data_IF_068374509483
#
_entry.id   IF_068374509483
#
_cell.length_a   1.000
_cell.length_b   1.000
_cell.length_c   1.000
_cell.angle_alpha   90.00
_cell.angle_beta   90.00
_cell.angle_gamma   90.00
#
_symmetry.space_group_name_H-M   'P 1'
#
loop_
_entity.id
_entity.type
_entity.pdbx_description
1 polymer ?
#
# COMPACT_ATOMS: atom_id res chain seq x y z
N UNK A 1 11.04 -13.97 -25.13
CA UNK A 1 10.91 -12.52 -25.07
C UNK A 1 11.38 -11.83 -23.51
N UNK A 2 13.03 -11.64 -23.52
CA UNK A 2 13.08 -11.59 -22.14
C UNK A 2 12.33 -10.17 -21.50
N UNK A 3 11.33 -9.96 -20.60
CA UNK A 3 11.06 -9.30 -20.22
C UNK A 3 11.39 -7.68 -19.89
N UNK A 4 12.50 -7.58 -20.15
CA UNK A 4 13.55 -6.47 -20.25
C UNK A 4 12.55 -4.71 -20.86
N UNK A 5 11.56 -4.97 -21.71
CA UNK A 5 11.20 -3.67 -22.46
C UNK A 5 9.70 -3.64 -21.83
N UNK A 6 8.98 -3.80 -21.01
CA UNK A 6 7.65 -3.53 -20.25
C UNK A 6 8.23 -2.46 -19.34
N UNK A 7 7.49 -1.17 -19.74
CA UNK A 7 7.20 -0.07 -18.81
C UNK A 7 5.88 -0.43 -17.91
N UNK A 8 6.28 -0.86 -16.68
CA UNK A 8 5.11 -1.51 -15.54
C UNK A 8 4.19 0.05 -15.23
N UNK A 9 4.54 1.32 -15.43
CA UNK A 9 3.34 2.29 -15.64
C UNK A 9 2.39 2.52 -16.94
N UNK A 10 2.82 2.30 -17.74
CA UNK A 10 2.23 2.14 -19.02
C UNK A 10 1.15 0.54 -18.79
N UNK A 11 1.82 -0.31 -18.61
CA UNK A 11 1.21 -1.61 -18.70
C UNK A 11 0.17 -1.84 -17.53
N UNK A 12 0.79 -2.02 -16.19
CA UNK A 12 -0.15 -1.80 -15.14
C UNK A 12 -0.90 -0.88 -14.35
N UNK A 13 -1.13 0.77 -15.29
CA UNK A 13 -1.03 1.68 -15.02
C UNK A 13 -0.55 1.83 -13.54
N UNK A 14 0.75 1.59 -13.38
CA UNK A 14 1.41 1.63 -12.10
C UNK A 14 1.46 3.12 -11.58
N UNK A 15 0.76 3.41 -9.97
CA UNK A 15 1.44 4.38 -9.49
C UNK A 15 1.01 4.30 -7.99
N UNK A 16 1.87 5.16 -7.10
CA UNK A 16 1.58 5.25 -5.58
C UNK A 16 -0.11 5.76 -5.80
N UNK A 17 -0.49 4.72 -5.11
CA UNK A 17 -2.00 4.70 -4.64
C UNK A 17 -2.52 5.80 -3.12
N UNK A 18 -1.02 5.26 -2.46
CA UNK A 18 -0.82 5.96 -1.22
C UNK A 18 0.50 5.70 -0.24
N UNK A 19 0.77 6.45 0.79
CA UNK A 19 2.08 6.25 2.02
C UNK A 19 1.33 5.66 2.77
N UNK A 20 1.85 4.70 3.55
CA UNK A 20 1.57 3.97 4.84
C UNK A 20 2.70 4.44 5.69
N UNK A 21 2.49 5.25 6.99
CA UNK A 21 3.05 5.57 8.37
C UNK A 21 2.35 4.45 9.25
N UNK A 22 3.33 4.04 9.94
CA UNK A 22 3.09 3.19 11.37
C UNK A 22 3.32 4.15 12.41
N UNK A 23 2.35 4.76 13.37
CA UNK A 23 2.15 4.88 14.53
C UNK A 23 2.29 4.20 15.98
N UNK A 24 3.06 4.93 16.82
CA UNK A 24 3.14 3.97 18.39
C UNK A 24 1.56 3.26 18.50
N UNK A 25 0.42 3.81 18.45
CA UNK A 25 -1.18 3.74 19.18
C UNK A 25 -2.36 4.11 18.10
N UNK A 26 -3.65 4.12 18.77
CA UNK A 26 -4.48 5.22 18.15
C UNK A 26 -4.34 6.49 17.70
N UNK A 27 -4.32 7.05 19.32
CA UNK A 27 -3.64 8.48 20.01
C UNK A 27 -2.60 9.01 19.14
N UNK A 28 -1.22 7.99 19.30
CA UNK A 28 -0.67 9.12 17.71
C UNK A 28 -0.97 8.91 16.46
N UNK A 29 -1.51 8.03 16.09
CA UNK A 29 -2.17 8.09 14.70
C UNK A 29 -3.14 9.53 14.25
N UNK A 30 -3.81 9.78 15.33
CA UNK A 30 -4.86 10.77 15.51
C UNK A 30 -4.12 11.90 15.62
N UNK A 31 -3.57 12.00 16.46
CA UNK A 31 -2.57 13.27 16.52
C UNK A 31 -1.38 13.54 14.84
N UNK A 32 -0.94 12.52 14.14
CA UNK A 32 -0.40 12.70 12.77
C UNK A 32 -1.06 12.76 11.61
N UNK A 33 -2.58 12.27 11.87
CA UNK A 33 -3.45 12.80 10.76
C UNK A 33 -4.11 14.09 10.92
N UNK A 34 -4.20 13.99 12.35
CA UNK A 34 -4.82 15.94 12.59
C UNK A 34 -3.57 16.99 12.08
N UNK A 35 -2.37 16.45 12.14
CA UNK A 35 -1.07 17.55 11.13
C UNK A 35 -1.59 17.88 10.08
N UNK A 36 -1.63 16.24 8.97
CA UNK A 36 -1.81 16.42 7.59
C UNK A 36 -2.98 17.56 7.16
N UNK A 37 -4.33 17.02 8.78
CA UNK A 37 -5.66 18.14 8.19
C UNK A 37 -5.05 19.69 8.39
N UNK A 38 -4.42 20.12 9.52
CA UNK A 38 -4.06 21.07 10.17
C UNK A 38 -3.59 21.67 8.88
N UNK A 39 -2.18 21.33 8.88
CA UNK A 39 -1.18 22.17 7.56
C UNK A 39 -1.30 21.69 6.48
N UNK A 40 -2.10 21.15 6.31
CA UNK A 40 -2.31 20.70 4.67
C UNK A 40 -4.03 20.24 4.06
N UNK A 41 -4.40 20.67 4.77
CA UNK A 41 -5.87 20.40 4.75
C UNK A 41 -6.66 19.11 4.28
N UNK A 42 -5.80 17.97 4.26
CA UNK A 42 -6.15 16.64 4.12
C UNK A 42 -6.89 16.38 4.87
N UNK A 43 -8.78 16.20 4.37
CA UNK A 43 -9.68 15.06 5.11
C UNK A 43 -9.21 14.13 6.21
N UNK A 44 -9.51 13.52 7.20
CA UNK A 44 -9.50 12.44 7.77
C UNK A 44 -10.95 11.71 7.72
N UNK A 45 -10.43 10.12 7.48
CA UNK A 45 -11.53 9.06 7.35
C UNK A 45 -10.59 7.87 8.21
N UNK A 46 -11.25 7.81 9.16
CA UNK A 46 -10.84 7.11 9.93
C UNK A 46 -11.55 5.57 9.34
N UNK A 47 -10.58 4.31 9.96
CA UNK A 47 -11.26 3.03 9.37
C UNK A 47 -10.82 2.31 10.89
N UNK A 48 -11.42 0.98 11.03
CA UNK A 48 -10.78 0.23 12.36
C UNK A 48 -9.61 -0.05 12.66
N UNK A 49 -8.61 -0.03 11.58
CA UNK A 49 -7.04 0.05 12.19
C UNK A 49 -6.32 0.87 11.82
N UNK A 50 -6.79 2.01 10.58
CA UNK A 50 -5.58 3.19 10.43
C UNK A 50 -6.82 4.52 10.30
N UNK A 51 -6.11 5.99 9.99
CA UNK A 51 -6.97 7.07 9.87
C UNK A 51 -5.90 7.34 8.73
N UNK A 52 -7.22 7.38 7.52
CA UNK A 52 -6.27 8.17 6.22
C UNK A 52 -6.19 10.12 6.24
N UNK A 53 -5.11 10.69 5.98
CA UNK A 53 -5.20 11.69 5.17
C UNK A 53 -5.91 11.79 4.09
N UNK A 54 -7.24 12.04 3.57
CA UNK A 54 -7.43 12.25 2.15
C UNK A 54 -6.92 10.56 1.43
N UNK A 55 -7.13 10.41 0.33
CA UNK A 55 -6.49 9.21 -0.33
C UNK A 55 -4.70 8.82 0.04
N UNK A 56 -4.32 10.17 0.54
CA UNK A 56 -2.67 9.65 0.04
C UNK A 56 -2.25 9.47 1.44
N UNK A 57 -2.53 9.33 2.16
CA UNK A 57 -1.42 9.51 3.73
C UNK A 57 -2.63 8.17 4.23
N UNK A 58 -1.90 6.92 4.82
CA UNK A 58 -2.42 6.07 5.65
C UNK A 58 -1.75 6.00 7.16
N UNK A 59 -2.03 6.21 8.22
CA UNK A 59 -1.99 6.51 9.62
C UNK A 59 -2.36 4.74 10.06
N UNK A 60 -1.10 4.01 10.29
CA UNK A 60 -1.89 2.94 11.17
C UNK A 60 -1.87 3.22 12.53
N UNK A 61 -3.29 2.72 13.28
CA UNK A 61 -3.20 2.61 14.72
C UNK A 61 -2.40 1.68 15.74
N UNK A 62 -0.92 1.84 14.99
CA UNK A 62 0.17 0.36 15.57
C UNK A 62 0.58 0.11 14.64
N UNK A 63 1.61 -0.75 14.90
CA UNK A 63 2.73 -1.17 14.13
C UNK A 63 2.07 -2.34 12.89
N UNK A 64 1.74 -1.75 11.71
CA UNK A 64 1.53 -2.24 10.56
C UNK A 64 2.64 -3.10 9.79
N UNK A 65 2.42 -3.36 8.57
CA UNK A 65 3.72 -4.15 7.78
C UNK A 65 5.12 -2.86 7.75
N UNK A 66 6.00 -2.94 7.50
CA UNK A 66 7.25 -2.59 7.11
C UNK A 66 7.62 -1.71 8.42
N UNK A 67 9.02 -1.46 8.62
CA UNK A 67 9.50 -0.84 9.49
C UNK A 67 9.42 0.44 9.47
N UNK A 68 9.04 1.33 8.08
CA UNK A 68 8.90 2.87 8.27
C UNK A 68 7.81 3.00 7.49
N UNK A 69 6.89 1.62 7.73
CA UNK A 69 5.30 1.60 7.08
C UNK A 69 5.36 1.23 5.68
N UNK A 70 4.03 1.43 5.04
CA UNK A 70 4.11 0.83 3.65
C UNK A 70 3.80 1.42 2.52
N UNK A 71 3.61 1.12 1.29
CA UNK A 71 3.38 1.78 -0.42
C UNK A 71 2.92 0.91 -0.93
N UNK A 72 1.46 1.77 -1.02
CA UNK A 72 0.60 0.80 -2.03
C UNK A 72 0.98 1.36 -2.79
N UNK A 73 1.08 0.40 -4.13
CA UNK A 73 0.88 0.78 -6.04
C UNK A 73 -0.13 0.46 -6.06
N UNK A 74 -1.16 1.50 -6.73
CA UNK A 74 -2.00 0.85 -7.66
C UNK A 74 -1.77 0.45 -8.82
N UNK A 75 -2.39 -0.87 -9.17
CA UNK A 75 -2.46 -1.33 -10.53
C UNK A 75 -3.67 -1.65 -10.89
N UNK A 76 -4.12 -1.85 -12.47
CA UNK A 76 -5.50 -2.39 -13.31
C UNK A 76 -5.64 -3.74 -13.06
N UNK A 77 -4.48 -4.84 -13.58
CA UNK A 77 -5.01 -6.06 -13.03
C UNK A 77 -3.73 -6.52 -11.90
N UNK A 78 -3.98 -6.69 -10.83
CA UNK A 78 -2.80 -7.48 -9.76
C UNK A 78 -2.46 -8.90 -9.85
N UNK A 79 -3.55 -9.72 -10.83
CA UNK A 79 -2.70 -10.99 -10.66
C UNK A 79 -1.98 -10.87 -12.18
N UNK A 80 -1.53 -10.32 -12.94
CA UNK A 80 -0.62 -9.83 -14.27
C UNK A 80 0.36 -9.13 -13.63
N UNK A 81 0.31 -8.12 -12.47
CA UNK A 81 1.44 -7.36 -11.83
C UNK A 81 2.21 -8.57 -11.03
N UNK A 82 1.60 -9.16 -10.46
CA UNK A 82 2.03 -10.15 -9.40
C UNK A 82 2.94 -11.33 -10.46
N UNK A 83 2.42 -11.82 -11.29
CA UNK A 83 3.38 -12.21 -12.19
C UNK A 83 5.00 -11.77 -12.65
N UNK A 84 4.60 -10.70 -13.28
CA UNK A 84 5.65 -9.42 -13.89
C UNK A 84 6.35 -9.41 -12.43
N UNK A 85 6.28 -9.07 -11.36
CA UNK A 85 7.10 -8.80 -10.29
C UNK A 85 7.65 -10.12 -9.39
N UNK A 86 7.20 -11.54 -9.67
CA UNK A 86 8.03 -12.33 -9.07
C UNK A 86 8.90 -13.07 -10.39
N UNK A 87 8.42 -12.68 -11.63
CA UNK A 87 9.47 -13.17 -12.68
C UNK A 87 10.64 -12.42 -12.10
N UNK A 88 11.25 -11.19 -11.31
CA UNK A 88 11.68 -10.26 -10.93
C UNK A 88 12.45 -10.66 -10.01
N UNK A 89 12.18 -11.51 -9.19
CA UNK A 89 12.55 -11.79 -7.59
C UNK A 89 11.79 -11.36 -6.63
N UNK A 90 10.68 -10.63 -6.70
CA UNK A 90 9.89 -10.67 -5.23
C UNK A 90 9.09 -11.71 -5.38
N UNK A 91 8.45 -11.97 -3.94
CA UNK A 91 7.79 -12.74 -3.70
C UNK A 91 6.44 -12.92 -2.61
N UNK A 92 5.70 -13.59 -3.12
CA UNK A 92 3.89 -12.85 -2.24
C UNK A 92 3.78 -13.04 -0.74
N UNK A 93 3.23 -12.62 -0.28
CA UNK A 93 2.72 -12.65 1.09
C UNK A 93 1.31 -13.28 1.08
N UNK A 94 1.43 -14.71 0.59
CA UNK A 94 -0.23 -14.89 0.39
C UNK A 94 -1.17 -14.81 1.69
N UNK A 95 -0.55 -14.99 2.98
CA UNK A 95 -1.24 -14.50 4.63
C UNK A 95 -1.90 -13.21 4.55
N UNK A 96 -0.95 -12.27 3.75
CA UNK A 96 -1.69 -10.30 3.38
C UNK A 96 -2.70 -10.45 2.19
N UNK A 97 -2.78 -11.63 1.72
CA UNK A 97 -4.23 -11.19 0.55
C UNK A 97 -5.36 -11.17 0.81
N UNK A 98 -6.08 -10.07 0.42
CA UNK A 98 -7.83 -9.77 0.78
C UNK A 98 -8.15 -9.79 -0.17
N UNK A 99 -9.63 -9.71 -0.37
CA UNK A 99 -10.42 -9.87 -1.35
C UNK A 99 -11.45 -8.64 -1.17
N UNK A 100 -12.20 -8.43 -2.41
CA UNK A 100 -13.18 -7.40 -2.36
C UNK A 100 -14.85 -8.39 -2.29
N UNK A 101 -15.69 -7.47 -1.65
CA UNK A 101 -17.17 -9.06 -1.75
C UNK A 101 -16.90 -9.25 -3.26
N UNK A 102 -16.76 -9.11 -4.07
CA UNK A 102 -17.22 -9.33 -4.87
C UNK A 102 -15.98 -10.78 -6.02
N UNK A 103 -15.15 -10.83 -4.73
CA UNK A 103 -14.27 -11.97 -4.91
C UNK A 103 -12.83 -11.95 -5.80
N UNK A 104 -12.98 -10.24 -6.32
CA UNK A 104 -11.18 -9.52 -6.78
C UNK A 104 -10.53 -9.42 -5.80
N UNK A 105 -9.08 -9.69 -6.25
CA UNK A 105 -7.98 -8.85 -5.27
C UNK A 105 -7.90 -7.99 -4.91
N UNK A 106 -8.21 -7.15 -3.52
CA UNK A 106 -7.99 -5.95 -3.04
C UNK A 106 -6.84 -5.35 -3.11
N UNK A 107 -5.84 -6.18 -2.27
CA UNK A 107 -4.42 -6.15 -2.37
C UNK A 107 -4.13 -7.26 -1.57
N UNK A 108 -2.21 -7.33 -1.88
CA UNK A 108 -1.52 -8.13 -1.36
C UNK A 108 0.21 -7.42 -1.49
N UNK A 109 0.33 -7.50 -0.16
CA UNK A 109 2.23 -7.39 -0.23
C UNK A 109 2.93 -8.25 -0.62
N UNK A 110 4.03 -7.85 -0.44
CA UNK A 110 5.38 -8.89 -1.10
C UNK A 110 6.03 -8.98 0.48
N UNK A 111 6.38 -10.05 0.26
CA UNK A 111 7.62 -10.59 1.68
C UNK A 111 8.69 -9.82 1.73
N UNK A 112 9.20 -8.95 0.90
CA UNK A 112 9.96 -8.30 0.53
C UNK A 112 10.14 -6.93 1.62
N UNK A 113 10.77 -6.09 1.70
CA UNK A 113 10.74 -4.32 1.92
C UNK A 113 12.02 -4.00 1.14
N UNK A 114 11.22 -2.93 0.81
CA UNK A 114 12.22 -1.70 0.41
C UNK A 114 12.73 -0.77 0.80
N UNK A 115 14.03 -0.45 1.37
CA UNK A 115 14.10 0.78 2.56
C UNK A 115 13.59 0.44 3.68
N UNK A 116 13.58 -0.43 4.49
CA UNK A 116 12.18 -0.58 5.35
C UNK A 116 10.85 -0.38 5.08
N UNK A 117 10.07 -0.09 4.11
CA UNK A 117 8.74 0.11 3.52
C UNK A 117 8.31 -1.45 3.10
N UNK A 118 7.50 -1.87 3.68
CA UNK A 118 6.51 -2.94 2.91
C UNK A 118 5.55 -2.34 1.84
N UNK A 119 5.98 -3.21 0.57
CA UNK A 119 5.32 -2.84 -0.35
C UNK A 119 3.60 -4.15 -1.25
N UNK A 120 2.77 -2.99 -1.39
CA UNK A 120 1.97 -4.12 -1.77
C UNK A 120 0.84 -3.27 -2.58
N UNK A 121 0.75 -4.54 -3.60
CA UNK A 121 -0.40 -3.83 -4.90
C UNK A 121 -1.66 -3.63 -4.41
N UNK A 122 -2.57 -2.79 -5.16
CA UNK A 122 -3.93 -2.97 -4.54
C UNK A 122 -4.57 -2.25 -5.89
N UNK A 123 -6.12 -2.54 -5.87
CA UNK A 123 -6.45 -1.71 -6.81
C UNK A 123 -7.91 -1.03 -6.50
#
# INVERSE_FOLDING_TARGET
MTGKDIDPVEAFDLHIAHIGINASDEEDAKRIAGLFETLFGLEQHATPISIFSDSLIETMKGCGRGEMGHIGLHVNDIAAAESYFTERGLTINEDSRAFNPDGTVKLVYFNEEIAGFAIHLCS
#
